data_IF_506773064139
#
_entry.id   IF_506773064139
#
_cell.length_a   1.000
_cell.length_b   1.000
_cell.length_c   1.000
_cell.angle_alpha   90.00
_cell.angle_beta   90.00
_cell.angle_gamma   90.00
#
_symmetry.space_group_name_H-M   'P 1'
#
loop_
_entity.id
_entity.type
_entity.pdbx_description
1 polymer ?
#
# COMPACT_ATOMS: atom_id res chain seq x y z
N UNK A 1 4.73 21.69 11.52
CA UNK A 1 3.96 22.01 10.05
C UNK A 1 4.55 21.60 9.24
N UNK A 2 5.75 22.67 8.93
CA UNK A 2 7.66 22.67 8.17
C UNK A 2 8.07 21.37 8.40
N UNK A 3 8.70 20.85 9.12
CA UNK A 3 9.18 19.57 9.09
C UNK A 3 8.01 18.32 8.50
N UNK A 4 6.96 18.37 8.74
CA UNK A 4 6.64 16.79 7.78
C UNK A 4 6.23 17.54 6.54
N UNK A 5 6.28 18.52 6.08
CA UNK A 5 5.96 19.03 4.34
C UNK A 5 7.32 18.73 3.99
N UNK A 6 8.72 19.07 4.60
CA UNK A 6 10.02 18.77 3.81
C UNK A 6 10.32 17.55 3.78
N UNK A 7 9.70 16.34 4.95
CA UNK A 7 9.60 14.83 4.70
C UNK A 7 9.30 14.76 3.69
N UNK A 8 7.72 14.97 3.33
CA UNK A 8 7.05 14.14 2.46
C UNK A 8 7.77 14.52 0.82
N UNK A 9 8.00 16.20 0.88
CA UNK A 9 8.77 17.05 -0.50
C UNK A 9 10.13 15.53 -0.53
N UNK A 10 11.24 16.31 0.25
CA UNK A 10 11.90 14.67 0.61
C UNK A 10 11.61 13.35 -0.39
N UNK A 11 10.84 12.88 0.37
CA UNK A 11 10.47 11.45 -0.60
C UNK A 11 9.61 11.23 -1.36
N UNK A 12 8.92 12.35 -2.08
CA UNK A 12 8.24 11.88 -3.54
C UNK A 12 8.24 13.47 -4.14
N UNK A 13 8.88 14.41 -4.18
CA UNK A 13 9.22 15.81 -4.34
C UNK A 13 8.21 16.37 -4.62
N UNK A 14 7.93 17.89 -5.17
CA UNK A 14 6.95 18.47 -5.40
C UNK A 14 5.64 18.52 -6.29
N UNK A 15 4.88 18.49 -5.85
CA UNK A 15 3.57 18.01 -6.73
C UNK A 15 2.71 18.66 -6.04
N UNK A 16 1.07 19.57 -6.51
CA UNK A 16 0.21 20.20 -7.04
C UNK A 16 -0.03 20.73 -5.58
N UNK A 17 -0.69 19.64 -4.93
CA UNK A 17 -1.34 19.46 -3.79
C UNK A 17 -0.11 20.35 -2.57
N UNK A 18 1.23 19.60 -2.38
CA UNK A 18 2.29 20.21 -1.35
C UNK A 18 3.05 21.78 -1.98
N UNK A 19 2.57 21.46 -3.11
CA UNK A 19 2.86 22.93 -3.75
C UNK A 19 2.22 24.17 -2.93
N UNK A 20 0.70 23.93 -3.37
CA UNK A 20 0.07 25.07 -2.51
C UNK A 20 0.14 25.13 -1.18
N UNK A 21 0.29 24.01 -0.20
CA UNK A 21 0.68 23.68 1.20
C UNK A 21 1.71 24.69 1.28
N UNK A 22 3.14 24.56 0.92
CA UNK A 22 4.22 25.40 1.06
C UNK A 22 3.80 27.17 0.76
N UNK A 23 3.39 27.45 -0.31
CA UNK A 23 3.01 28.42 -0.87
C UNK A 23 1.75 29.33 0.31
N UNK A 24 0.66 28.54 0.34
CA UNK A 24 0.19 29.17 1.44
C UNK A 24 0.85 29.59 2.78
N UNK A 25 1.10 28.91 3.36
CA UNK A 25 2.13 28.86 4.47
C UNK A 25 3.12 30.34 4.21
N UNK A 26 3.72 30.30 3.37
CA UNK A 26 4.99 31.53 3.43
C UNK A 26 3.74 32.57 2.86
N UNK A 27 2.46 32.43 2.20
CA UNK A 27 1.45 33.68 2.30
C UNK A 27 1.03 34.36 3.44
N UNK A 28 0.64 33.01 4.29
CA UNK A 28 0.15 33.21 5.73
C UNK A 28 1.66 33.97 6.45
N UNK A 29 3.00 33.86 6.52
CA UNK A 29 3.81 34.01 7.01
C UNK A 29 4.06 35.38 6.23
N UNK A 30 3.83 35.83 5.51
CA UNK A 30 4.04 37.13 5.24
C UNK A 30 2.79 38.04 5.84
N UNK A 31 1.61 37.38 5.95
CA UNK A 31 0.29 38.44 6.47
C UNK A 31 0.65 38.36 7.86
N UNK A 32 1.10 37.45 8.98
CA UNK A 32 0.91 37.71 9.84
C UNK A 32 2.68 38.59 10.04
N UNK A 33 3.74 38.48 9.00
CA UNK A 33 4.75 39.56 9.33
C UNK A 33 4.25 41.22 9.35
N UNK A 34 3.36 40.95 8.43
CA UNK A 34 3.04 42.11 7.98
C UNK A 34 2.17 42.68 9.09
N UNK A 35 0.94 42.27 9.97
CA UNK A 35 0.24 43.09 10.91
C UNK A 35 1.30 43.12 12.25
N UNK A 36 2.35 42.21 12.42
CA UNK A 36 3.23 42.30 13.23
C UNK A 36 3.64 43.52 13.39
N UNK A 37 4.30 44.25 12.04
CA UNK A 37 4.68 45.61 11.85
C UNK A 37 3.90 47.24 11.80
N UNK A 38 3.17 46.36 11.38
CA UNK A 38 2.15 47.38 11.12
C UNK A 38 1.05 48.16 12.37
N UNK A 39 0.80 47.12 12.85
CA UNK A 39 -0.26 47.50 14.10
C UNK A 39 -1.57 47.98 14.23
N UNK A 40 -1.87 47.76 13.00
CA UNK A 40 -3.56 48.12 12.40
C UNK A 40 -4.35 47.25 11.90
N UNK A 41 -4.97 46.46 11.82
CA UNK A 41 -5.70 45.21 11.20
C UNK A 41 -6.47 45.93 10.60
N UNK A 42 -6.72 45.72 9.22
CA UNK A 42 -7.21 46.21 8.18
C UNK A 42 -7.75 44.83 7.74
N UNK A 43 -9.39 44.57 7.92
CA UNK A 43 -9.71 43.13 7.79
C UNK A 43 -9.52 42.77 5.96
N UNK A 44 -9.91 43.81 5.66
CA UNK A 44 -9.91 43.72 3.97
C UNK A 44 -8.59 43.52 3.15
N UNK A 45 -7.30 43.59 3.72
CA UNK A 45 -6.24 43.49 3.20
C UNK A 45 -5.99 41.96 2.85
N UNK A 46 -6.54 40.50 3.94
CA UNK A 46 -6.62 39.34 3.55
C UNK A 46 -6.85 39.18 2.61
N UNK A 47 -8.57 39.25 1.65
CA UNK A 47 -9.00 39.04 0.87
C UNK A 47 -8.56 39.92 -0.09
N UNK A 48 -8.37 40.76 -0.47
CA UNK A 48 -7.18 41.34 -1.34
C UNK A 48 -6.14 40.44 -1.67
N UNK A 49 -4.80 40.55 -0.61
CA UNK A 49 -3.71 40.18 -0.98
C UNK A 49 -4.12 38.44 -0.96
N UNK A 50 -5.11 37.81 -0.28
CA UNK A 50 -5.34 36.35 -1.44
C UNK A 50 -5.72 36.17 -2.85
N UNK A 51 -6.37 37.32 -3.31
CA UNK A 51 -6.89 37.31 -4.37
C UNK A 51 -6.03 37.46 -5.38
N UNK A 52 -5.25 38.51 -5.22
CA UNK A 52 -3.91 38.52 -6.11
C UNK A 52 -2.76 37.49 -5.95
N UNK A 53 -2.39 37.00 -5.14
CA UNK A 53 -1.32 35.94 -4.49
C UNK A 53 -1.95 34.42 -5.59
N UNK A 54 -3.70 34.44 -5.38
CA UNK A 54 -4.15 33.47 -6.16
C UNK A 54 -3.77 33.15 -7.45
N UNK A 55 -4.26 34.40 -8.28
CA UNK A 55 -4.10 34.77 -9.55
C UNK A 55 -2.57 34.66 -9.64
N UNK A 56 -1.28 35.01 -9.29
CA UNK A 56 -0.23 34.81 -9.86
C UNK A 56 0.24 33.05 -9.42
N UNK A 57 -0.41 32.60 -8.83
CA UNK A 57 0.03 30.84 -8.44
C UNK A 57 -0.98 30.04 -9.16
N UNK A 58 -1.72 30.31 -10.32
CA UNK A 58 -2.44 29.76 -10.99
C UNK A 58 -1.71 29.81 -12.48
N UNK A 59 -1.59 31.58 -12.81
CA UNK A 59 -1.44 32.16 -14.21
C UNK A 59 -0.11 32.65 -14.28
N UNK A 60 0.59 32.66 -12.95
CA UNK A 60 2.18 33.04 -13.14
C UNK A 60 3.36 32.44 -13.52
N UNK A 61 4.42 32.49 -14.07
CA UNK A 61 5.45 31.80 -14.36
C UNK A 61 6.18 30.58 -12.90
N UNK A 62 5.43 31.26 -11.80
CA UNK A 62 5.96 30.06 -10.81
C UNK A 62 4.66 29.66 -10.56
N UNK A 63 3.61 29.47 -11.59
CA UNK A 63 2.46 28.38 -11.29
C UNK A 63 2.65 27.19 -10.66
N UNK A 64 1.76 26.45 -9.93
CA UNK A 64 1.58 25.43 -9.72
C UNK A 64 1.66 24.23 -10.29
N UNK A 65 1.25 24.12 -12.00
CA UNK A 65 1.28 23.68 -12.82
C UNK A 65 2.81 23.67 -13.54
N UNK A 66 3.47 24.45 -13.75
CA UNK A 66 4.61 25.08 -14.18
C UNK A 66 5.83 23.82 -13.14
N UNK A 67 5.74 24.41 -11.76
CA UNK A 67 6.23 24.27 -10.47
C UNK A 67 6.41 22.89 -10.48
N UNK A 68 5.23 22.17 -10.47
CA UNK A 68 5.09 20.44 -10.14
C UNK A 68 5.87 19.72 -11.68
N UNK A 69 5.02 20.44 -12.52
CA UNK A 69 5.83 19.69 -13.90
C UNK A 69 7.33 19.68 -13.86
N UNK A 70 8.08 20.98 -13.96
CA UNK A 70 9.14 20.92 -13.88
C UNK A 70 10.21 19.52 -12.86
N UNK A 71 9.37 19.90 -11.61
CA UNK A 71 9.97 19.19 -10.48
C UNK A 71 10.23 17.73 -10.81
N UNK A 72 8.89 17.09 -11.57
CA UNK A 72 8.47 15.55 -11.49
C UNK A 72 9.22 15.28 -12.81
N UNK A 73 9.44 16.01 -14.07
CA UNK A 73 9.91 16.12 -15.16
C UNK A 73 11.57 15.62 -14.93
N UNK A 74 12.31 16.27 -14.30
CA UNK A 74 13.56 16.30 -13.71
C UNK A 74 13.44 15.03 -12.96
N UNK A 75 12.80 14.45 -11.82
CA UNK A 75 12.86 13.50 -11.16
C UNK A 75 12.76 12.49 -12.00
N UNK A 76 12.12 12.21 -12.94
CA UNK A 76 11.95 11.26 -14.28
C UNK A 76 13.15 11.01 -14.86
N UNK A 77 13.69 12.55 -15.60
CA UNK A 77 14.98 12.31 -15.72
C UNK A 77 15.97 11.51 -15.16
N UNK A 78 16.25 12.21 -14.05
CA UNK A 78 17.31 11.55 -12.71
C UNK A 78 17.01 9.93 -12.47
N UNK A 79 15.87 9.72 -12.74
CA UNK A 79 15.77 7.92 -12.04
C UNK A 79 15.71 7.24 -13.80
N UNK A 80 15.59 7.74 -14.66
CA UNK A 80 15.95 7.50 -15.79
C UNK A 80 17.54 7.20 -16.22
N UNK A 81 18.22 8.07 -15.62
CA UNK A 81 19.94 7.72 -15.91
C UNK A 81 20.29 6.86 -14.83
N UNK A 82 19.65 6.02 -13.72
CA UNK A 82 20.20 5.33 -13.11
C UNK A 82 19.90 4.12 -13.78
N UNK A 83 20.92 3.11 -13.31
CA UNK A 83 20.71 1.52 -13.48
C UNK A 83 19.23 1.27 -13.29
N UNK A 84 18.89 0.17 -13.77
CA UNK A 84 17.31 -0.49 -13.91
C UNK A 84 17.47 -1.02 -12.23
N UNK A 85 16.37 -1.02 -11.71
CA UNK A 85 16.65 -1.34 -10.21
C UNK A 85 14.69 -1.66 -9.66
N UNK A 86 14.38 -2.51 -9.03
CA UNK A 86 12.87 -2.50 -8.53
C UNK A 86 12.54 -0.89 -8.17
N UNK A 87 13.01 -0.66 -7.00
CA UNK A 87 12.78 0.93 -6.28
C UNK A 87 12.41 1.72 -8.03
N UNK A 88 13.88 1.41 -8.57
CA UNK A 88 13.89 2.97 -9.58
C UNK A 88 12.78 2.94 -10.78
N UNK A 89 12.24 1.55 -11.01
CA UNK A 89 11.11 1.39 -11.71
C UNK A 89 10.26 1.84 -11.47
N UNK A 90 9.73 1.33 -10.34
CA UNK A 90 8.43 1.89 -9.25
C UNK A 90 8.47 3.23 -9.18
N UNK A 91 9.41 4.51 -8.84
CA UNK A 91 9.65 5.07 -9.16
C UNK A 91 9.71 6.12 -9.99
N UNK A 92 9.68 5.34 -11.45
CA UNK A 92 9.71 5.56 -12.70
C UNK A 92 8.07 5.57 -13.37
N UNK A 93 7.42 4.45 -12.80
CA UNK A 93 5.85 4.14 -12.84
C UNK A 93 4.87 5.68 -12.55
N UNK A 94 5.94 5.63 -10.75
CA UNK A 94 4.83 6.82 -10.28
C UNK A 94 5.00 7.96 -11.14
N UNK A 95 6.06 8.25 -11.56
CA UNK A 95 6.40 9.67 -12.37
C UNK A 95 5.76 9.74 -13.48
N UNK A 96 5.45 8.78 -14.45
CA UNK A 96 4.92 8.60 -15.61
C UNK A 96 3.33 8.64 -15.34
N UNK A 97 2.92 8.04 -14.61
CA UNK A 97 1.30 8.23 -14.36
C UNK A 97 1.25 9.12 -13.59
N UNK A 98 1.60 9.75 -13.06
CA UNK A 98 1.44 11.13 -12.11
C UNK A 98 2.02 13.08 -13.43
N UNK A 99 2.91 12.37 -14.55
CA UNK A 99 2.77 13.50 -15.55
C UNK A 99 1.79 13.57 -16.34
N UNK A 100 1.42 11.69 -16.47
CA UNK A 100 0.33 11.74 -17.26
C UNK A 100 -1.06 12.16 -17.25
N UNK A 101 -1.52 11.94 -16.00
CA UNK A 101 -2.71 12.08 -15.18
C UNK A 101 -3.30 13.94 -14.93
N UNK A 102 -1.83 14.11 -14.65
CA UNK A 102 -2.12 15.82 -14.18
C UNK A 102 -1.57 17.25 -15.27
N UNK A 103 -0.45 16.38 -16.29
CA UNK A 103 -0.15 17.58 -17.59
C UNK A 103 -0.31 16.97 -18.66
N UNK A 104 -0.64 15.40 -18.42
CA UNK A 104 -0.74 14.98 -20.16
C UNK A 104 0.39 13.97 -20.79
N UNK A 105 0.31 13.03 -22.06
CA UNK A 105 1.48 12.58 -22.10
C UNK A 105 2.69 13.68 -23.12
N UNK A 106 2.02 14.57 -23.46
CA UNK A 106 2.99 15.69 -24.03
C UNK A 106 4.10 15.96 -23.43
N UNK A 107 4.37 16.03 -22.13
CA UNK A 107 5.15 16.21 -20.95
C UNK A 107 6.47 15.31 -21.29
N UNK A 108 6.14 14.31 -21.37
CA UNK A 108 7.02 12.67 -21.53
C UNK A 108 7.51 12.91 -22.70
N UNK A 109 7.58 13.54 -23.38
CA UNK A 109 7.97 13.28 -25.10
C UNK A 109 9.12 13.51 -25.49
N UNK A 110 9.80 14.99 -24.12
CA UNK A 110 11.49 14.78 -23.79
C UNK A 110 12.12 13.68 -23.75
N UNK A 111 11.54 12.50 -22.83
CA UNK A 111 12.12 11.70 -22.28
C UNK A 111 11.98 10.21 -23.12
N UNK A 112 11.08 10.48 -24.65
CA UNK A 112 10.97 9.07 -25.09
C UNK A 112 11.00 9.31 -26.54
N UNK A 113 11.77 8.64 -26.81
CA UNK A 113 12.50 8.54 -28.76
C UNK A 113 11.30 8.47 -29.48
N UNK A 114 10.46 7.45 -28.94
CA UNK A 114 9.42 7.43 -30.14
C UNK A 114 8.11 8.86 -29.85
N UNK A 115 7.62 9.06 -31.22
CA UNK A 115 6.19 9.91 -31.34
C UNK A 115 5.27 9.49 -30.41
N UNK A 116 5.06 9.80 -29.09
CA UNK A 116 3.93 9.88 -28.55
C UNK A 116 2.29 10.40 -28.86
N UNK A 117 2.50 11.13 -30.04
CA UNK A 117 1.45 11.83 -30.79
C UNK A 117 0.89 10.45 -31.77
N UNK A 118 2.16 9.67 -32.36
CA UNK A 118 1.62 8.71 -33.12
C UNK A 118 0.72 7.49 -32.39
N UNK A 119 1.54 7.84 -31.26
CA UNK A 119 0.93 5.85 -30.50
C UNK A 119 -0.46 6.66 -29.70
N UNK A 120 -0.45 7.54 -29.61
CA UNK A 120 -1.51 7.96 -29.16
C UNK A 120 -3.18 7.89 -29.64
N UNK A 121 -2.53 8.40 -30.83
CA UNK A 121 -3.50 8.20 -32.46
C UNK A 121 -4.23 6.82 -32.71
N UNK A 122 -2.94 5.85 -32.89
CA UNK A 122 -3.51 4.59 -32.91
C UNK A 122 -4.01 4.11 -31.88
N UNK A 123 -4.00 4.18 -30.46
CA UNK A 123 -4.69 3.36 -29.23
C UNK A 123 -6.16 4.34 -29.67
N UNK A 124 -5.84 5.52 -30.07
CA UNK A 124 -7.38 6.21 -29.93
C UNK A 124 -8.22 5.53 -30.96
N UNK A 125 -7.76 5.42 -32.35
CA UNK A 125 -8.43 4.72 -33.40
C UNK A 125 -9.08 3.23 -32.90
N UNK A 126 -7.99 2.55 -32.19
CA UNK A 126 -8.46 1.15 -31.65
C UNK A 126 -9.39 0.58 -30.61
N UNK A 127 -9.40 2.02 -29.90
CA UNK A 127 -10.34 2.40 -28.59
C UNK A 127 -11.84 2.26 -29.51
N UNK A 128 -11.81 3.25 -30.46
CA UNK A 128 -12.96 3.67 -30.78
C UNK A 128 -14.06 2.22 -31.60
N UNK A 129 -13.03 1.54 -31.96
CA UNK A 129 -13.72 0.03 -32.31
C UNK A 129 -14.18 -0.97 -31.55
N UNK A 130 -13.03 -0.81 -30.68
CA UNK A 130 -13.50 -1.85 -29.74
C UNK A 130 -14.41 -1.94 -28.31
N UNK A 131 -15.10 -0.44 -28.22
CA UNK A 131 -15.57 0.23 -27.27
C UNK A 131 -14.95 -0.03 -25.71
N UNK A 132 -13.59 0.46 -25.92
CA UNK A 132 -12.93 -0.29 -24.83
C UNK A 132 -13.44 1.27 -24.16
N UNK A 133 -13.14 1.26 -22.76
CA UNK A 133 -13.31 2.08 -21.53
C UNK A 133 -11.88 3.04 -22.03
N UNK A 134 -12.24 4.80 -21.15
CA UNK A 134 -11.43 5.81 -21.62
C UNK A 134 -10.34 5.61 -20.05
N UNK A 135 -10.82 4.64 -19.38
CA UNK A 135 -10.06 4.21 -18.06
C UNK A 135 -9.01 3.59 -18.99
N UNK A 136 -9.43 2.65 -19.19
CA UNK A 136 -8.41 1.32 -20.28
C UNK A 136 -7.21 1.76 -21.59
N UNK A 137 -8.26 2.92 -21.82
CA UNK A 137 -7.13 4.15 -23.23
C UNK A 137 -6.51 4.84 -22.05
N UNK A 138 -6.24 5.09 -21.20
CA UNK A 138 -5.54 5.81 -20.34
C UNK A 138 -4.16 4.20 -19.60
N UNK A 139 -4.43 3.66 -19.38
CA UNK A 139 -4.29 2.68 -18.74
C UNK A 139 -3.13 2.08 -19.72
N UNK A 140 -3.90 1.28 -21.10
CA UNK A 140 -2.46 1.24 -22.32
C UNK A 140 -1.99 2.36 -22.69
N UNK A 141 -2.03 3.45 -22.85
CA UNK A 141 -1.50 4.64 -22.92
C UNK A 141 -0.14 4.86 -21.75
N UNK A 142 -0.39 4.80 -20.44
CA UNK A 142 1.02 4.34 -19.96
C UNK A 142 1.94 3.26 -20.03
N UNK A 143 0.75 1.95 -20.23
CA UNK A 143 1.78 1.34 -20.38
C UNK A 143 2.87 1.43 -21.20
N UNK A 144 2.13 1.66 -22.39
CA UNK A 144 3.08 1.90 -23.73
C UNK A 144 4.38 2.80 -23.68
N UNK A 145 4.08 3.82 -22.71
CA UNK A 145 5.26 4.73 -22.53
C UNK A 145 6.62 4.11 -21.78
N UNK A 146 5.87 3.24 -20.58
CA UNK A 146 6.59 2.33 -19.66
C UNK A 146 7.48 1.38 -20.41
N UNK A 147 6.76 0.85 -21.57
CA UNK A 147 7.29 -0.26 -22.10
C UNK A 147 8.55 0.58 -23.05
N UNK A 148 8.39 2.17 -23.61
CA UNK A 148 9.16 2.44 -24.51
C UNK A 148 10.25 3.28 -23.60
N UNK A 149 10.31 3.21 -22.18
CA UNK A 149 11.58 3.89 -21.34
C UNK A 149 11.83 2.51 -20.62
N UNK A 150 11.62 0.90 -21.36
CA UNK A 150 12.23 -0.07 -20.99
C UNK A 150 12.13 -0.62 -19.59
N UNK A 151 10.62 -0.21 -18.84
CA UNK A 151 10.04 -0.55 -17.53
C UNK A 151 8.85 -1.17 -18.02
N UNK A 152 9.08 -2.37 -17.19
CA UNK A 152 7.99 -3.02 -16.84
C UNK A 152 7.00 -2.33 -16.33
N UNK A 153 5.51 -2.60 -16.69
CA UNK A 153 4.17 -1.96 -16.34
C UNK A 153 3.99 -2.39 -15.37
N UNK A 154 4.14 -3.63 -14.44
CA UNK A 154 3.76 -4.43 -13.22
C UNK A 154 4.92 -3.59 -12.19
N UNK A 155 4.16 -3.31 -10.96
CA UNK A 155 5.15 -2.84 -9.73
C UNK A 155 6.04 -3.93 -9.41
N UNK A 156 7.21 -4.34 -9.37
CA UNK A 156 8.04 -4.50 -9.16
C UNK A 156 8.44 -4.47 -7.26
N UNK A 157 8.48 -5.54 -6.68
CA UNK A 157 8.45 -5.47 -5.30
C UNK A 157 10.05 -4.75 -4.64
N UNK A 158 10.19 -3.54 -4.12
CA UNK A 158 10.98 -2.43 -3.79
C UNK A 158 11.57 -3.80 -2.07
N UNK A 159 10.93 -3.98 -2.00
CA UNK A 159 11.19 -4.93 -0.62
C UNK A 159 10.41 -6.12 -0.65
N UNK A 160 10.89 -6.84 -1.38
CA UNK A 160 11.18 -8.65 -0.66
C UNK A 160 12.01 -7.89 0.60
N UNK A 161 10.22 -8.54 2.01
CA UNK A 161 11.12 -9.19 2.53
C UNK A 161 12.23 -10.12 3.29
N UNK A 162 13.34 -9.69 1.60
CA UNK A 162 14.30 -11.10 1.86
C UNK A 162 13.82 -12.44 0.56
N UNK A 163 12.36 -12.18 0.62
CA UNK A 163 11.33 -13.09 -0.01
C UNK A 163 11.75 -13.47 -1.47
N UNK A 164 12.08 -14.50 -1.93
CA UNK A 164 11.66 -14.69 -3.20
C UNK A 164 10.38 -14.46 -4.00
N UNK A 165 10.01 -14.19 -4.47
CA UNK A 165 8.47 -13.95 -5.33
C UNK A 165 7.86 -15.12 -5.75
N UNK A 166 8.92 -16.03 -6.30
CA UNK A 166 8.92 -17.16 -7.27
C UNK A 166 8.64 -17.49 -6.07
N UNK A 167 8.38 -18.08 -4.88
CA UNK A 167 8.35 -18.85 -3.88
C UNK A 167 7.19 -18.65 -2.94
N UNK A 168 6.31 -17.57 -3.60
CA UNK A 168 5.30 -17.12 -2.56
C UNK A 168 4.03 -18.13 -3.12
N UNK A 169 3.53 -19.10 -2.03
CA UNK A 169 2.10 -19.63 -2.01
C UNK A 169 1.11 -18.85 -1.40
N UNK A 170 -0.04 -18.95 -1.77
CA UNK A 170 -0.92 -18.42 -1.30
C UNK A 170 -2.45 -19.73 -0.65
N UNK A 171 -2.33 -19.68 0.75
CA UNK A 171 -3.50 -20.74 1.13
C UNK A 171 -4.30 -20.43 1.63
N UNK A 172 -5.63 -21.38 0.93
CA UNK A 172 -6.84 -20.55 1.57
C UNK A 172 -7.93 -21.85 1.52
N UNK A 173 -8.50 -21.37 2.69
CA UNK A 173 -9.37 -21.74 3.75
C UNK A 173 -10.86 -22.25 2.53
N UNK A 174 -10.57 -23.77 2.36
CA UNK A 174 -11.76 -24.28 1.12
C UNK A 174 -13.39 -23.86 1.58
N UNK A 175 -13.24 -23.40 3.28
CA UNK A 175 -14.75 -22.97 3.15
C UNK A 175 -14.53 -21.44 4.11
N UNK A 176 -13.67 -20.48 3.34
CA UNK A 176 -13.52 -19.69 4.12
C UNK A 176 -15.45 -18.66 4.02
N UNK A 177 -15.11 -18.06 5.40
CA UNK A 177 -15.92 -17.26 5.71
C UNK A 177 -17.66 -18.10 6.34
N UNK A 178 -17.07 -19.84 6.16
CA UNK A 178 -18.32 -20.98 6.86
C UNK A 178 -17.42 -21.06 8.45
N UNK A 179 -17.96 -21.13 9.04
CA UNK A 179 -17.70 -21.38 10.64
C UNK A 179 -19.05 -22.18 11.09
N UNK A 180 -18.29 -23.46 12.04
CA UNK A 180 -19.15 -23.77 12.92
C UNK A 180 -18.75 -23.38 13.91
N UNK A 181 -19.68 -22.63 15.05
CA UNK A 181 -19.35 -22.09 16.38
C UNK A 181 -19.90 -22.63 17.35
N UNK A 182 -20.67 -23.80 17.11
CA UNK A 182 -21.94 -24.75 18.04
C UNK A 182 -21.38 -24.83 19.15
N UNK A 183 -21.14 -24.35 20.45
CA UNK A 183 -20.76 -24.49 21.86
C UNK A 183 -19.24 -23.63 22.19
N UNK A 184 -19.56 -22.47 21.06
CA UNK A 184 -17.80 -21.10 20.98
C UNK A 184 -18.67 -19.98 22.16
N UNK A 185 -18.12 -19.65 22.95
CA UNK A 185 -18.67 -18.67 23.46
C UNK A 185 -17.76 -16.92 22.96
N UNK A 186 -17.20 -17.22 22.45
CA UNK A 186 -16.35 -15.79 21.43
C UNK A 186 -15.95 -16.56 20.11
N UNK A 187 -15.97 -15.64 19.50
CA UNK A 187 -15.13 -15.64 18.31
C UNK A 187 -14.41 -13.96 18.07
N UNK A 188 -13.19 -14.42 17.69
CA UNK A 188 -12.41 -12.53 17.40
C UNK A 188 -11.92 -13.00 16.22
N UNK A 189 -11.73 -11.67 15.59
CA UNK A 189 -11.53 -11.93 13.93
C UNK A 189 -9.95 -11.09 14.08
N UNK A 190 -9.10 -11.38 13.38
CA UNK A 190 -7.46 -11.16 13.31
C UNK A 190 -7.03 -11.27 11.83
N UNK A 191 -6.04 -9.69 11.87
CA UNK A 191 -5.45 -9.61 10.45
C UNK A 191 -4.17 -8.87 10.17
N UNK A 192 -2.98 -9.56 10.11
CA UNK A 192 -1.55 -9.10 9.79
C UNK A 192 -1.38 -7.69 9.53
N UNK A 193 -2.36 -7.59 8.39
CA UNK A 193 -1.79 -6.68 7.27
C UNK A 193 -0.23 -6.25 6.74
N UNK A 194 -0.28 -5.82 5.73
CA UNK A 194 1.57 -5.53 4.93
C UNK A 194 1.90 -4.30 5.75
N UNK A 195 1.01 -3.14 6.52
CA UNK A 195 2.14 -2.16 7.46
C UNK A 195 2.93 -2.66 8.63
N UNK A 196 4.03 -2.89 8.96
CA UNK A 196 4.37 -2.81 10.00
C UNK A 196 4.16 -1.90 10.77
N UNK A 197 4.07 -1.05 11.06
CA UNK A 197 3.58 0.60 11.62
C UNK A 197 2.16 0.28 12.96
N UNK A 198 1.46 -0.29 12.52
CA UNK A 198 -0.32 -0.66 12.69
C UNK A 198 0.16 -1.66 14.02
N UNK A 199 0.62 -1.73 15.05
CA UNK A 199 0.62 -2.63 16.06
C UNK A 199 -0.70 -2.56 16.57
N UNK A 200 -1.42 -3.84 15.68
CA UNK A 200 -3.13 -4.24 15.88
C UNK A 200 -2.96 -5.43 17.31
N UNK A 201 -3.52 -3.91 18.52
CA UNK A 201 -3.43 -4.61 19.59
C UNK A 201 -4.94 -4.78 19.80
N UNK A 202 -5.41 -6.26 19.56
CA UNK A 202 -7.07 -6.07 19.80
C UNK A 202 -7.41 -6.77 21.29
N UNK A 203 -8.02 -5.77 21.58
CA UNK A 203 -8.31 -5.69 23.12
C UNK A 203 -9.99 -6.72 23.37
N UNK A 204 -10.09 -7.73 23.97
CA UNK A 204 -11.54 -8.21 24.35
C UNK A 204 -11.42 -8.77 25.96
N UNK A 205 -12.90 -8.67 26.14
CA UNK A 205 -13.48 -9.20 27.44
C UNK A 205 -14.23 -10.86 27.27
N UNK A 206 -13.81 -11.71 27.82
CA UNK A 206 -14.62 -12.78 27.74
C UNK A 206 -14.47 -13.29 29.15
N UNK A 207 -16.07 -13.58 30.03
CA UNK A 207 -15.62 -13.53 31.51
C UNK A 207 -15.27 -12.76 32.23
N UNK A 208 -15.33 -11.91 32.19
CA UNK A 208 -15.33 -10.43 33.06
C UNK A 208 -13.75 -10.32 32.81
N UNK A 209 -12.82 -11.38 32.13
CA UNK A 209 -11.10 -11.39 31.87
C UNK A 209 -10.66 -10.50 30.76
N UNK A 210 -9.86 -9.75 30.49
CA UNK A 210 -9.42 -9.29 29.59
C UNK A 210 -8.37 -9.79 28.74
N UNK A 211 -8.65 -9.83 27.96
CA UNK A 211 -7.42 -10.41 27.04
C UNK A 211 -7.50 -9.17 25.87
N UNK A 212 -5.95 -9.62 25.27
CA UNK A 212 -4.91 -8.69 24.76
C UNK A 212 -4.73 -10.16 23.64
N UNK A 213 -4.66 -9.73 22.36
CA UNK A 213 -4.20 -10.01 20.73
C UNK A 213 -3.14 -9.09 20.21
N UNK A 214 -1.81 -9.79 20.11
CA UNK A 214 -1.28 -9.23 19.79
C UNK A 214 -0.17 -9.75 18.55
N UNK A 215 0.24 -9.45 17.21
CA UNK A 215 1.01 -9.72 16.46
C UNK A 215 2.28 -9.28 16.22
N UNK A 216 3.18 -10.36 16.50
CA UNK A 216 4.75 -9.30 16.30
C UNK A 216 5.05 -9.49 14.88
N UNK A 217 6.83 -8.71 14.81
CA UNK A 217 7.47 -8.53 14.22
C UNK A 217 7.18 -9.62 13.37
N UNK A 218 7.62 -11.06 13.77
CA UNK A 218 8.07 -12.48 13.15
C UNK A 218 6.08 -12.64 12.80
N UNK A 219 5.29 -12.43 13.00
CA UNK A 219 3.81 -12.71 12.39
C UNK A 219 3.40 -13.81 13.20
N UNK A 220 4.12 -13.73 14.70
CA UNK A 220 3.12 -14.58 15.36
C UNK A 220 1.80 -13.89 16.13
N UNK A 221 0.75 -14.93 16.49
CA UNK A 221 0.25 -14.24 17.36
C UNK A 221 0.06 -14.57 18.34
N UNK A 222 0.09 -13.65 19.39
CA UNK A 222 0.34 -13.80 20.73
C UNK A 222 -1.21 -13.20 21.77
N UNK A 223 -1.55 -14.32 22.66
CA UNK A 223 -2.93 -14.19 22.95
C UNK A 223 -2.46 -14.37 24.71
N UNK A 224 -2.91 -13.11 25.53
CA UNK A 224 -2.63 -12.71 26.40
C UNK A 224 -3.74 -12.90 27.37
N UNK A 225 -3.79 -13.24 28.68
CA UNK A 225 -5.12 -12.81 29.27
C UNK A 225 -4.23 -12.15 30.61
N UNK A 226 -5.39 -11.41 31.86
CA UNK A 226 -4.76 -11.14 32.50
C UNK A 226 -4.56 -11.74 33.78
N UNK A 227 -4.92 -13.24 33.53
CA UNK A 227 -4.79 -14.43 35.03
C UNK A 227 -4.05 -15.47 34.17
N UNK A 228 -3.21 -15.62 33.34
CA UNK A 228 -2.45 -16.36 32.48
C UNK A 228 -1.44 -16.07 31.79
N UNK A 229 -0.70 -17.27 31.71
CA UNK A 229 0.34 -16.83 30.39
C UNK A 229 -0.14 -16.59 28.98
N UNK A 230 0.91 -16.14 28.67
CA UNK A 230 0.87 -15.76 27.03
C UNK A 230 0.67 -16.69 26.10
N UNK A 231 -0.18 -17.51 25.20
CA UNK A 231 -0.12 -18.51 24.23
C UNK A 231 0.24 -17.96 22.73
N UNK A 232 0.97 -18.45 22.25
CA UNK A 232 1.56 -18.25 21.25
C UNK A 232 1.16 -19.15 19.71
N UNK A 233 0.60 -18.50 18.83
CA UNK A 233 -0.28 -19.20 17.47
C UNK A 233 0.78 -19.28 16.78
N UNK A 234 1.76 -19.72 16.35
CA UNK A 234 2.72 -19.91 14.98
C UNK A 234 2.71 -20.34 13.78
N UNK A 235 1.94 -18.77 13.35
CA UNK A 235 1.83 -19.05 11.88
C UNK A 235 3.00 -19.17 10.98
N UNK A 236 4.25 -18.94 11.28
CA UNK A 236 5.27 -19.10 10.73
C UNK A 236 5.39 -21.01 10.02
N UNK A 237 5.14 -21.78 11.52
CA UNK A 237 5.34 -23.04 11.57
C UNK A 237 4.33 -23.80 10.61
N UNK A 238 3.01 -23.05 10.58
CA UNK A 238 2.00 -23.59 9.86
C UNK A 238 1.91 -23.41 8.45
N UNK A 239 2.87 -22.14 8.14
CA UNK A 239 3.08 -21.89 6.63
C UNK A 239 4.23 -22.57 6.25
N UNK A 240 4.96 -23.04 6.81
CA UNK A 240 6.22 -24.00 6.43
C UNK A 240 5.43 -25.81 6.50
N UNK A 241 4.67 -26.23 7.30
CA UNK A 241 3.90 -27.64 7.00
C UNK A 241 3.13 -27.63 5.64
N UNK A 242 2.20 -26.03 5.64
CA UNK A 242 1.64 -26.24 3.96
C UNK A 242 2.23 -26.10 2.79
N UNK A 243 3.53 -25.31 2.68
CA UNK A 243 4.43 -25.54 2.19
C UNK A 243 5.33 -26.45 1.20
N UNK A 244 5.75 -27.08 2.06
CA UNK A 244 6.15 -28.65 1.87
C UNK A 244 4.86 -29.79 1.90
N UNK A 245 3.89 -29.51 2.08
CA UNK A 245 3.13 -30.55 1.63
C UNK A 245 2.67 -30.83 0.24
N UNK A 246 2.73 -31.61 -0.37
CA UNK A 246 2.94 -32.28 -2.11
C UNK A 246 1.31 -32.36 -2.35
N UNK A 247 0.09 -32.93 -1.79
CA UNK A 247 -1.18 -33.48 -1.56
C UNK A 247 -1.98 -31.60 -2.04
N UNK A 248 -1.44 -30.78 -1.63
CA UNK A 248 -2.26 -29.72 -2.04
C UNK A 248 -2.68 -29.25 -3.39
N UNK A 249 -4.20 -28.91 -3.85
CA UNK A 249 -4.26 -28.71 -5.11
C UNK A 249 -4.24 -27.32 -5.27
N UNK A 250 -3.74 -26.46 -6.78
CA UNK A 250 -3.99 -25.40 -7.08
C UNK A 250 -5.79 -25.32 -7.01
N UNK A 251 -6.25 -23.98 -6.92
CA UNK A 251 -7.34 -23.19 -7.01
C UNK A 251 -7.16 -22.26 -8.48
N UNK A 252 -7.63 -22.45 -9.36
CA UNK A 252 -7.51 -21.92 -10.93
C UNK A 252 -6.23 -21.97 -11.29
N UNK A 253 -6.23 -22.25 -12.73
CA UNK A 253 -5.47 -23.51 -13.52
C UNK A 253 -3.85 -22.84 -13.37
N UNK A 254 -3.51 -21.44 -13.26
CA UNK A 254 -2.29 -20.81 -13.88
C UNK A 254 -1.90 -20.28 -12.48
N UNK A 255 -2.13 -20.30 -11.05
CA UNK A 255 -1.85 -19.53 -10.28
C UNK A 255 -0.62 -20.54 -8.57
N UNK A 256 -0.39 -19.21 -7.98
CA UNK A 256 -0.10 -19.76 -6.68
C UNK A 256 -1.20 -20.35 -6.07
N UNK A 257 -1.88 -19.84 -5.40
CA UNK A 257 -2.98 -20.41 -5.26
C UNK A 257 -3.53 -21.62 -4.55
N UNK A 258 -3.74 -22.36 -3.39
CA UNK A 258 -3.66 -23.70 -2.95
C UNK A 258 -5.34 -23.60 -2.06
N UNK A 259 -5.94 -24.59 -2.42
CA UNK A 259 -7.67 -25.02 -1.52
C UNK A 259 -6.65 -26.02 -0.55
N UNK A 260 -6.84 -25.42 0.88
CA UNK A 260 -7.25 -26.36 1.73
C UNK A 260 -8.12 -26.39 2.84
N UNK A 261 -7.86 -27.16 3.16
CA UNK A 261 -9.08 -27.92 4.71
C UNK A 261 -8.95 -27.13 5.84
N UNK A 262 -10.09 -27.24 6.83
CA UNK A 262 -10.09 -26.14 7.95
C UNK A 262 -9.23 -26.87 8.63
N UNK A 263 -9.30 -27.72 8.86
CA UNK A 263 -8.13 -28.90 9.85
C UNK A 263 -6.55 -28.19 9.67
N UNK A 264 -6.45 -28.26 8.18
CA UNK A 264 -5.03 -28.09 8.17
C UNK A 264 -4.75 -26.70 8.29
N UNK A 265 -5.61 -25.48 8.25
CA UNK A 265 -5.58 -24.11 8.66
C UNK A 265 -5.92 -23.59 9.65
N UNK A 266 -5.89 -24.69 10.95
CA UNK A 266 -6.36 -24.48 11.92
C UNK A 266 -5.17 -24.45 13.22
N UNK A 267 -4.63 -23.49 14.20
CA UNK A 267 -3.64 -24.38 15.55
C UNK A 267 -4.92 -24.12 16.55
N UNK A 268 -4.98 -25.36 17.07
CA UNK A 268 -5.48 -25.58 18.47
C UNK A 268 -4.48 -25.20 19.88
N UNK A 269 -4.71 -24.79 20.64
CA UNK A 269 -4.03 -23.81 22.10
C UNK A 269 -5.29 -24.35 22.84
N UNK A 270 -4.67 -24.89 24.27
CA UNK A 270 -5.85 -25.32 25.31
C UNK A 270 -5.03 -24.12 26.60
N UNK A 271 -6.00 -23.11 27.00
CA UNK A 271 -5.81 -22.39 28.25
C UNK A 271 -6.46 -22.94 29.16
N UNK A 272 -6.65 -22.27 30.89
CA UNK A 272 -7.28 -23.14 32.31
C UNK A 272 -8.23 -22.92 31.70
N UNK A 273 -9.32 -22.16 31.16
CA UNK A 273 -10.84 -22.57 30.63
C UNK A 273 -11.63 -22.67 29.78
N UNK A 274 -10.66 -22.76 28.89
CA UNK A 274 -10.86 -22.62 26.94
C UNK A 274 -10.14 -23.52 26.39
N UNK A 275 -10.37 -24.06 24.75
CA UNK A 275 -9.59 -24.75 24.09
C UNK A 275 -9.99 -23.34 22.82
N UNK A 276 -8.85 -23.15 22.75
CA UNK A 276 -8.80 -21.82 21.44
C UNK A 276 -8.41 -22.36 20.53
N UNK A 277 -9.03 -22.52 19.20
CA UNK A 277 -8.55 -22.56 17.77
C UNK A 277 -8.65 -21.24 16.97
N UNK A 278 -7.43 -21.23 16.67
CA UNK A 278 -6.62 -20.03 15.69
C UNK A 278 -6.90 -20.74 14.32
N UNK A 279 -8.11 -20.74 13.31
CA UNK A 279 -8.24 -20.26 12.05
C UNK A 279 -7.71 -19.93 11.11
N UNK A 280 -6.89 -20.03 9.92
CA UNK A 280 -6.45 -19.12 9.13
C UNK A 280 -7.61 -19.51 7.82
N UNK A 281 -8.30 -18.35 7.72
CA UNK A 281 -8.92 -17.57 6.19
C UNK A 281 -7.97 -17.91 5.10
N UNK A 282 -7.00 -17.12 5.11
CA UNK A 282 -6.18 -16.91 3.95
C UNK A 282 -4.39 -16.77 5.15
N UNK A 283 -3.63 -17.62 4.26
CA UNK A 283 -2.27 -17.60 4.88
C UNK A 283 -1.49 -17.53 3.55
N UNK A 284 -0.43 -16.64 3.76
CA UNK A 284 0.33 -16.86 2.21
C UNK A 284 1.84 -16.55 2.82
N UNK A 285 2.82 -17.01 2.24
CA UNK A 285 4.10 -16.57 2.41
C UNK A 285 5.27 -17.09 1.46
N UNK A 286 6.59 -16.83 1.53
CA UNK A 286 7.56 -16.97 0.79
C UNK A 286 8.48 -18.33 1.62
N UNK A 287 9.82 -17.84 0.90
CA UNK A 287 11.12 -18.50 1.32
C UNK A 287 11.91 -17.26 1.21
N UNK A 288 12.75 -16.61 2.37
CA UNK A 288 13.54 -15.88 2.26
C UNK A 288 15.60 -16.67 1.72
N UNK A 289 15.71 -15.63 1.53
CA UNK A 289 17.31 -15.98 0.33
C UNK A 289 18.29 -17.02 1.42
N UNK A 290 17.85 -17.11 2.35
CA UNK A 290 18.52 -18.16 4.05
C UNK A 290 17.49 -19.17 4.39
N UNK A 291 16.48 -19.95 2.98
CA UNK A 291 15.83 -20.69 3.26
C UNK A 291 14.74 -20.87 4.63
N UNK A 292 14.60 -19.68 4.34
CA UNK A 292 13.67 -19.51 5.84
C UNK A 292 12.29 -19.07 5.47
N UNK A 293 11.20 -19.78 5.90
CA UNK A 293 9.88 -19.44 5.32
C UNK A 293 9.56 -18.09 6.26
N UNK A 294 8.82 -17.53 5.31
CA UNK A 294 8.37 -15.63 5.85
C UNK A 294 6.86 -15.83 5.28
N UNK A 295 6.24 -15.12 6.53
CA UNK A 295 4.90 -15.03 6.59
C UNK A 295 4.71 -13.95 5.66
N UNK A 296 3.62 -13.76 5.12
CA UNK A 296 3.46 -12.13 4.33
C UNK A 296 2.39 -11.80 4.59
N UNK A 297 1.55 -12.54 4.84
CA UNK A 297 0.14 -12.08 5.20
C UNK A 297 -1.01 -13.35 5.77
N UNK A 298 -1.61 -12.86 6.77
CA UNK A 298 -2.83 -13.72 7.13
C UNK A 298 -4.02 -12.86 7.42
N UNK A 299 -5.34 -13.35 7.42
CA UNK A 299 -6.21 -13.38 8.28
C UNK A 299 -6.73 -14.46 8.86
N UNK A 300 -7.70 -13.90 10.03
CA UNK A 300 -7.81 -15.58 10.60
C UNK A 300 -9.43 -15.23 11.78
N UNK A 301 -9.86 -16.44 12.59
CA UNK A 301 -10.50 -16.09 13.67
C UNK A 301 -9.47 -16.96 14.78
N UNK A 302 -10.29 -16.05 15.84
CA UNK A 302 -10.31 -17.17 17.58
C UNK A 302 -11.51 -17.76 17.61
N UNK A 303 -11.63 -18.70 18.07
CA UNK A 303 -12.55 -19.22 18.25
C UNK A 303 -12.45 -20.28 19.71
N UNK A 304 -12.96 -19.56 20.79
CA UNK A 304 -13.48 -20.04 22.45
C UNK A 304 -14.30 -20.51 22.23
N UNK A 305 -13.67 -21.89 22.91
CA UNK A 305 -14.70 -23.30 23.47
C UNK A 305 -13.87 -23.47 25.23
N UNK A 306 -15.39 -23.03 25.63
CA UNK A 306 -15.14 -23.47 27.11
C UNK A 306 -14.71 -24.70 27.23
N UNK A 307 -13.80 -25.16 28.21
CA UNK A 307 -13.66 -26.29 28.77
C UNK A 307 -14.40 -26.72 29.45
N UNK A 308 -15.26 -28.28 29.50
CA UNK A 308 -16.26 -28.78 30.30
C UNK A 308 -15.41 -29.23 31.56
#
# INVERSE_FOLDING_TARGET
LAVSIIKRISDYGITESRYLIIVLALWLTFITLYFLIKGREQIRVIPISLFFFAISIVFGPWSITSGSKNSQRNRLAYYLDQKPSPKRNNEVRDLVSYIYNFHGYKELQPLVKSDLEAVNDYFTKQVAKDSISRFEEQRIMKDSILALLNVDTNYELVNNLGVDTNSVKNFKNSLEGELNVQGASKVVTFYSGMNNSDKKNIKFKLDNQRYELRIDSSYRIHLKSSVQDEIVFKADSLLKSLQNNKSLKLIGGAGSDYGVLPEMMSISKETKNYKVICRFERLNGGVKQNSLTYTVYYNGVLIFYPKK
#
